data_IF_722603898070
#
_entry.id   IF_722603898070
#
_cell.length_a   1.000
_cell.length_b   1.000
_cell.length_c   1.000
_cell.angle_alpha   90.00
_cell.angle_beta   90.00
_cell.angle_gamma   90.00
#
_symmetry.space_group_name_H-M   'P 1'
#
loop_
_entity.id
_entity.type
_entity.pdbx_description
1 polymer ?
#
# COMPACT_ATOMS: atom_id res chain seq x y z
N UNK A 1 6.05 -14.27 1.86
CA UNK A 1 6.44 -12.28 0.91
C UNK A 1 5.73 -11.57 1.73
N UNK A 2 6.56 -10.42 1.94
CA UNK A 2 6.14 -9.40 3.12
C UNK A 2 5.30 -8.09 2.56
N UNK A 3 4.37 -7.98 3.00
CA UNK A 3 3.13 -7.20 2.34
C UNK A 3 3.15 -5.72 2.86
N UNK A 4 2.90 -4.44 2.70
CA UNK A 4 2.30 -3.82 3.65
C UNK A 4 0.73 -3.27 3.34
N UNK A 5 -0.16 -2.63 4.27
CA UNK A 5 -1.71 -3.03 3.90
C UNK A 5 -2.18 -1.52 3.23
N UNK A 6 -3.15 -1.79 2.31
CA UNK A 6 -3.72 -0.50 1.49
C UNK A 6 -5.13 -0.45 2.15
N UNK A 7 -5.32 0.59 2.87
CA UNK A 7 -6.72 0.90 2.90
C UNK A 7 -7.16 2.12 2.64
N UNK A 8 -8.67 1.86 2.42
CA UNK A 8 -9.75 2.87 1.55
C UNK A 8 -10.26 4.01 2.90
N UNK A 9 -9.87 3.27 4.66
CA UNK A 9 -10.55 3.90 5.77
C UNK A 9 -9.60 5.28 5.80
N UNK A 10 -10.52 6.54 5.69
CA UNK A 10 -9.63 7.68 6.79
C UNK A 10 -8.90 7.96 7.63
N UNK A 11 -7.72 8.27 7.84
CA UNK A 11 -6.53 8.23 8.89
C UNK A 11 -6.55 9.58 9.05
N UNK A 12 -6.44 10.37 9.98
CA UNK A 12 -5.79 11.41 10.73
C UNK A 12 -4.28 11.39 10.01
N UNK A 13 -3.81 12.32 9.99
CA UNK A 13 -2.05 12.31 9.51
C UNK A 13 -1.07 11.61 10.91
N UNK A 14 -1.48 10.28 10.36
CA UNK A 14 -0.32 9.45 11.37
C UNK A 14 0.73 9.03 10.60
N UNK A 15 2.21 9.20 11.36
CA UNK A 15 3.38 8.54 11.15
C UNK A 15 3.07 7.14 10.52
N UNK A 16 4.06 6.86 9.18
CA UNK A 16 3.46 5.58 8.40
C UNK A 16 2.24 5.97 7.68
N UNK A 17 1.71 6.72 7.33
CA UNK A 17 0.96 6.69 6.30
C UNK A 17 1.11 7.65 5.20
N UNK A 18 0.54 6.70 4.17
CA UNK A 18 1.28 7.52 2.92
C UNK A 18 -0.22 7.59 1.71
N UNK A 19 -0.31 8.58 1.32
CA UNK A 19 -1.73 8.86 0.57
C UNK A 19 -0.79 8.60 -1.06
N UNK A 20 -1.97 7.23 -1.40
CA UNK A 20 -1.68 6.69 -2.40
C UNK A 20 -1.75 7.88 -3.78
N UNK A 21 -1.26 8.00 -4.81
CA UNK A 21 -1.74 8.65 -5.94
C UNK A 21 -3.48 7.31 -6.50
N UNK A 22 -4.24 8.43 -6.96
CA UNK A 22 -4.97 7.81 -7.81
C UNK A 22 -5.36 7.18 -9.14
N UNK A 23 -5.65 6.11 -9.14
CA UNK A 23 -5.62 5.02 -9.59
C UNK A 23 -4.17 3.97 -9.59
N UNK A 24 -3.31 3.94 -7.99
CA UNK A 24 -2.68 3.44 -7.72
C UNK A 24 -2.97 2.12 -7.79
N UNK A 25 -4.21 1.56 -7.40
CA UNK A 25 -5.36 0.40 -7.00
C UNK A 25 -6.69 1.15 -7.84
N UNK A 26 -6.83 0.13 -8.14
CA UNK A 26 -8.55 0.27 -9.01
C UNK A 26 -9.45 0.70 -7.89
N UNK A 27 -9.86 2.29 -7.68
CA UNK A 27 -10.16 2.83 -6.89
C UNK A 27 -11.61 3.00 -7.10
N UNK A 28 -12.94 1.90 -6.20
CA UNK A 28 -14.01 1.70 -6.58
C UNK A 28 -14.48 3.54 -6.21
N UNK A 29 -14.88 3.73 -6.82
CA UNK A 29 -15.47 4.98 -6.68
C UNK A 29 -14.63 6.30 -6.55
N UNK A 30 -13.52 6.43 -6.66
CA UNK A 30 -12.98 7.29 -6.62
C UNK A 30 -12.26 7.66 -5.52
N UNK A 31 -12.30 6.97 -4.11
CA UNK A 31 -11.64 6.62 -2.69
C UNK A 31 -10.30 6.49 -2.64
N UNK A 32 -9.87 8.12 -2.11
CA UNK A 32 -8.59 7.66 -1.62
C UNK A 32 -8.13 6.73 -0.50
N UNK A 33 -6.94 6.04 -1.29
CA UNK A 33 -6.54 4.89 -0.56
C UNK A 33 -5.21 5.38 0.09
N UNK A 34 -4.74 4.55 1.41
CA UNK A 34 -3.75 4.77 1.72
C UNK A 34 -2.59 3.72 2.01
N UNK A 35 -1.31 3.86 1.53
CA UNK A 35 -0.30 2.60 2.13
C UNK A 35 0.06 2.37 3.68
N UNK A 36 -0.27 1.89 4.49
CA UNK A 36 0.10 1.70 6.37
C UNK A 36 1.19 1.04 6.20
N UNK A 37 2.73 1.65 6.20
CA UNK A 37 3.65 1.29 6.30
C UNK A 37 4.25 0.39 7.54
N UNK A 38 3.63 0.77 8.48
CA UNK A 38 4.02 -0.01 9.71
C UNK A 38 2.74 -1.43 9.99
N UNK A 39 2.26 -1.82 8.66
CA UNK A 39 1.24 -2.69 8.87
C UNK A 39 1.74 -3.90 7.73
N UNK A 40 2.84 -4.33 8.58
CA UNK A 40 3.52 -5.37 7.71
C UNK A 40 2.99 -7.04 7.69
N UNK A 41 2.77 -7.35 6.87
CA UNK A 41 1.97 -8.95 7.09
C UNK A 41 3.33 -9.67 6.24
N UNK A 42 3.26 -10.99 5.94
CA UNK A 42 3.95 -11.91 5.60
C UNK A 42 2.65 -13.17 4.94
N UNK A 43 2.55 -12.98 3.64
CA UNK A 43 1.62 -13.45 3.13
C UNK A 43 2.41 -14.80 1.89
N UNK A 44 1.50 -15.99 1.98
CA UNK A 44 2.34 -16.73 0.92
C UNK A 44 2.01 -16.20 -1.14
N UNK A 45 2.65 -16.60 -1.18
CA UNK A 45 2.61 -16.45 -2.82
C UNK A 45 0.63 -16.83 -3.50
N UNK A 46 0.56 -17.85 -2.82
CA UNK A 46 -0.94 -18.09 -3.03
C UNK A 46 -2.21 -17.76 -2.85
N UNK A 47 -2.21 -16.78 -1.50
CA UNK A 47 -3.16 -15.71 -1.58
C UNK A 47 -3.18 -14.58 -1.95
N UNK A 48 -2.86 -14.16 -3.28
CA UNK A 48 -2.71 -13.28 -4.51
C UNK A 48 -3.76 -13.40 -4.98
N UNK A 49 -4.34 -12.89 -5.37
CA UNK A 49 -6.58 -13.23 -6.51
C UNK A 49 -6.04 -12.35 -7.73
N UNK A 50 -5.67 -11.31 -7.61
CA UNK A 50 -5.36 -10.46 -8.87
C UNK A 50 -4.34 -9.76 -8.72
N UNK A 51 -3.60 -8.89 -9.58
CA UNK A 51 -2.67 -7.72 -9.64
C UNK A 51 -3.78 -6.42 -10.18
N UNK A 52 -3.85 -5.53 -9.41
CA UNK A 52 -4.95 -4.45 -9.22
C UNK A 52 -4.40 -2.76 -9.43
N UNK A 53 -2.89 -2.91 -9.73
CA UNK A 53 -2.63 -1.85 -10.21
C UNK A 53 -1.09 -1.63 -9.83
N UNK A 54 0.17 -0.67 -10.44
CA UNK A 54 1.37 -0.42 -9.57
C UNK A 54 2.05 1.35 -8.97
N UNK A 55 2.54 0.66 -8.06
CA UNK A 55 2.89 1.84 -7.55
C UNK A 55 3.46 2.66 -8.51
N UNK A 56 3.78 3.97 -8.19
CA UNK A 56 4.99 4.73 -8.27
C UNK A 56 6.02 4.80 -8.35
N UNK A 57 7.08 5.74 -8.70
CA UNK A 57 8.43 5.51 -8.46
C UNK A 57 9.12 6.33 -7.11
N UNK A 58 8.63 7.14 -7.01
CA UNK A 58 8.14 8.30 -5.84
C UNK A 58 7.89 7.21 -4.49
N UNK A 59 6.86 6.87 -4.31
CA UNK A 59 6.13 5.83 -3.75
C UNK A 59 7.18 4.76 -3.02
N UNK A 60 7.30 4.03 -4.13
CA UNK A 60 8.37 3.05 -3.60
C UNK A 60 8.98 3.17 -3.74
N UNK A 61 10.59 4.74 -4.16
CA UNK A 61 11.60 4.79 -3.38
C UNK A 61 11.50 4.97 -1.51
N UNK A 62 10.38 5.54 -1.15
CA UNK A 62 10.09 5.84 0.37
C UNK A 62 10.17 4.47 1.00
N UNK A 63 9.54 3.24 0.20
CA UNK A 63 9.38 2.39 1.18
C UNK A 63 10.04 0.55 0.67
N UNK A 64 11.27 1.04 0.25
CA UNK A 64 11.66 -0.22 -0.81
C UNK A 64 12.41 -0.85 0.40
N UNK A 65 12.75 0.00 1.33
CA UNK A 65 13.68 -0.70 2.41
C UNK A 65 12.07 -1.22 3.82
N UNK A 66 11.36 -1.36 3.84
CA UNK A 66 10.44 -1.88 4.30
C UNK A 66 10.92 -3.23 4.94
N UNK A 67 11.05 -4.21 6.09
CA UNK A 67 10.99 -5.43 6.29
C UNK A 67 12.34 -5.89 6.32
N UNK A 68 13.45 -4.98 5.80
CA UNK A 68 14.99 -5.40 5.84
C UNK A 68 15.33 -5.62 6.91
N UNK A 69 14.85 -5.74 8.23
CA UNK A 69 15.12 -5.68 9.40
C UNK A 69 15.64 -7.56 10.05
#
# INVERSE_FOLDING_TARGET
MIVAKITSKHHEERPGVIALPAGTVGDQRGRQSFLETDELREVALGGFRRRVGTVDAEVWERVRGLGAG
#
